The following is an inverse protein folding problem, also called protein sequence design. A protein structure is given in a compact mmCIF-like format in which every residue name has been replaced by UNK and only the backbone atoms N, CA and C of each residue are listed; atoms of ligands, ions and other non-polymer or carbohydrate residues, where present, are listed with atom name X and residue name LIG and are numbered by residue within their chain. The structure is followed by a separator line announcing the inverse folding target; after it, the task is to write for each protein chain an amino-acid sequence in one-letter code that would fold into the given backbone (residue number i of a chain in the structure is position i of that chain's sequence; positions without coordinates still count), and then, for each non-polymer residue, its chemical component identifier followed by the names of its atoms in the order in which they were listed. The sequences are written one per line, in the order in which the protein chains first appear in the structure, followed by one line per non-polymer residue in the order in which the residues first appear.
data_IF_291061634512
#
_entry.id   IF_291061634512
#
_cell.length_a   1.000
_cell.length_b   1.000
_cell.length_c   1.000
_cell.angle_alpha   90.00
_cell.angle_beta   90.00
_cell.angle_gamma   90.00
#
_symmetry.space_group_name_H-M   'P 1'
#
loop_
_entity.id
_entity.type
_entity.pdbx_description
1 polymer ?
#
# COMPACT_ATOMS: atom_id res chain seq x y z
N UNK A 1 -6.46 -19.52 24.75
CA UNK A 1 -5.69 -18.13 24.44
C UNK A 1 -6.67 -16.81 24.46
N UNK A 2 -6.81 -16.17 25.16
CA UNK A 2 -8.07 -15.05 25.21
C UNK A 2 -8.92 -14.75 24.02
N UNK A 3 -10.11 -14.81 23.58
CA UNK A 3 -10.57 -13.67 22.31
C UNK A 3 -9.88 -12.61 22.29
N UNK A 4 -9.90 -11.79 23.38
CA UNK A 4 -9.00 -10.50 23.58
C UNK A 4 -7.45 -10.00 22.84
N UNK A 5 -7.15 -11.89 22.78
CA UNK A 5 -5.63 -11.61 22.72
C UNK A 5 -5.43 -11.88 21.23
N UNK A 6 -6.46 -12.93 20.69
CA UNK A 6 -6.42 -13.10 19.04
C UNK A 6 -7.08 -12.13 18.43
N UNK A 7 -8.04 -10.98 19.06
CA UNK A 7 -7.92 -10.37 18.37
C UNK A 7 -7.19 -8.57 17.88
N UNK A 8 -6.56 -8.86 18.86
CA UNK A 8 -4.94 -7.62 19.02
C UNK A 8 -4.12 -8.20 18.42
N UNK A 9 -3.94 -9.11 18.14
CA UNK A 9 -2.15 -10.09 16.98
C UNK A 9 -3.13 -9.96 15.73
N UNK A 10 -4.30 -10.19 15.51
CA UNK A 10 -4.67 -10.14 13.77
C UNK A 10 -4.47 -8.88 13.86
N UNK A 11 -4.88 -7.90 14.49
CA UNK A 11 -4.98 -6.36 14.26
C UNK A 11 -3.40 -5.60 13.72
N UNK A 12 -2.73 -6.33 14.68
CA UNK A 12 -0.93 -5.85 14.96
C UNK A 12 -0.66 -6.61 13.35
N UNK A 13 -0.75 -8.14 12.98
CA UNK A 13 -0.30 -8.11 11.15
C UNK A 13 -0.81 -7.60 10.69
N UNK A 14 -2.57 -7.16 10.69
CA UNK A 14 -2.98 -6.04 9.71
C UNK A 14 -2.62 -4.95 9.48
N UNK A 15 -2.39 -4.23 10.35
CA UNK A 15 -1.28 -2.95 10.49
C UNK A 15 0.16 -3.14 9.71
N UNK A 16 0.68 -4.29 10.19
CA UNK A 16 1.70 -4.57 9.25
C UNK A 16 2.15 -4.56 7.63
N UNK A 17 0.66 -5.63 7.16
CA UNK A 17 0.58 -5.58 6.08
C UNK A 17 0.09 -3.87 5.06
N UNK A 18 -0.96 -3.61 5.99
CA UNK A 18 -1.37 -2.43 5.69
C UNK A 18 -0.07 -0.88 5.31
N UNK A 19 0.75 -1.37 5.93
CA UNK A 19 2.28 -0.54 5.94
C UNK A 19 3.22 -1.13 5.07
N UNK A 20 3.04 -2.35 4.63
CA UNK A 20 3.81 -2.65 4.07
C UNK A 20 3.17 -2.16 2.09
N UNK A 21 2.33 -2.45 2.16
CA UNK A 21 1.40 -1.91 0.81
C UNK A 21 1.54 -0.09 0.72
N UNK A 22 1.79 0.31 2.17
CA UNK A 22 2.38 1.87 1.78
C UNK A 22 3.22 2.49 1.71
N UNK A 23 4.68 1.20 2.16
CA UNK A 23 5.93 1.91 2.27
C UNK A 23 6.36 1.22 0.22
N UNK A 24 5.28 0.44 0.16
CA UNK A 24 5.32 -0.07 -1.21
C UNK A 24 5.15 0.74 -2.36
N UNK A 25 3.86 1.33 -1.97
CA UNK A 25 3.33 2.54 -2.66
C UNK A 25 4.00 4.29 -2.76
N UNK A 26 4.81 4.08 -1.77
CA UNK A 26 6.16 5.26 -1.47
C UNK A 26 7.34 5.13 -2.25
N UNK A 27 7.86 3.70 -2.61
CA UNK A 27 8.73 3.46 -3.01
C UNK A 27 8.47 3.76 -4.87
N UNK A 28 7.39 3.24 -5.05
CA UNK A 28 6.58 3.28 -6.37
C UNK A 28 6.64 4.76 -7.05
N UNK A 29 5.70 5.90 -6.03
CA UNK A 29 5.39 6.54 -6.34
C UNK A 29 7.05 8.17 -6.33
N UNK A 30 7.89 7.58 -5.39
CA UNK A 30 9.32 8.29 -5.67
C UNK A 30 9.46 9.43 -4.96
N UNK A 31 9.95 10.36 -5.18
CA UNK A 31 9.95 11.57 -4.25
C UNK A 31 8.99 12.17 -4.58
N UNK A 32 8.33 13.02 -3.82
CA UNK A 32 7.32 14.00 -3.94
C UNK A 32 7.86 15.19 -4.59
N UNK A 33 6.97 16.24 -5.07
CA UNK A 33 7.44 17.41 -5.82
C UNK A 33 7.21 18.01 -4.60
N UNK A 34 8.18 19.02 -4.62
CA UNK A 34 8.14 20.51 -3.81
C UNK A 34 6.76 20.92 -3.58
N UNK A 35 6.62 21.28 -2.54
CA UNK A 35 4.79 22.55 -2.22
C UNK A 35 5.46 23.50 -3.46
N UNK A 36 4.16 24.28 -3.98
CA UNK A 36 4.41 25.78 -4.26
C UNK A 36 3.51 25.95 -4.24
N UNK A 37 2.93 27.79 -4.69
CA UNK A 37 2.20 28.32 -4.50
C UNK A 37 1.70 28.82 -5.88
N UNK A 38 0.30 28.42 -6.53
CA UNK A 38 -0.21 28.97 -7.89
C UNK A 38 -0.52 30.45 -7.87
N UNK A 39 -0.62 30.79 -9.37
CA UNK A 39 -0.83 32.28 -9.63
C UNK A 39 -2.08 32.63 -9.37
N UNK A 40 -2.91 31.26 -8.34
CA UNK A 40 -3.87 32.21 -7.03
C UNK A 40 -3.75 32.09 -5.94
N UNK A 41 -2.75 32.20 -5.57
CA UNK A 41 -2.19 31.79 -4.38
C UNK A 41 -2.85 30.82 -3.50
N UNK A 42 -3.11 29.50 -4.19
CA UNK A 42 -3.31 28.01 -3.60
C UNK A 42 -2.18 27.45 -3.26
N UNK A 43 -2.19 26.83 -2.03
CA UNK A 43 -0.64 26.19 -1.79
C UNK A 43 -0.90 24.78 -2.39
N UNK A 44 -0.58 24.27 -3.23
CA UNK A 44 -0.42 23.20 -4.11
C UNK A 44 0.24 21.99 -3.08
N UNK A 45 -0.04 21.41 -2.61
CA UNK A 45 1.08 19.82 -2.10
C UNK A 45 0.57 18.81 -2.61
N UNK A 46 2.02 17.69 -2.92
CA UNK A 46 1.57 16.51 -3.73
C UNK A 46 1.44 15.62 -2.59
N UNK A 47 0.59 14.14 -2.50
CA UNK A 47 0.73 13.37 -2.09
C UNK A 47 0.65 11.97 -2.84
N UNK A 48 0.91 10.67 -1.83
CA UNK A 48 0.95 9.55 -2.61
C UNK A 48 -0.33 9.21 -2.32
N UNK A 49 -1.04 8.43 -3.43
CA UNK A 49 -2.52 7.92 -3.32
C UNK A 49 -2.10 6.59 -2.89
N UNK A 50 -2.49 5.86 -1.50
CA UNK A 50 -2.64 4.63 -1.02
C UNK A 50 -3.64 3.29 -1.31
N UNK A 51 -4.55 3.94 -2.13
CA UNK A 51 -5.16 2.94 -3.11
C UNK A 51 -6.86 2.67 -2.15
N UNK A 52 -7.12 4.04 -1.11
CA UNK A 52 -7.86 3.65 0.05
C UNK A 52 -9.54 3.23 -0.51
N UNK A 53 -9.24 4.22 -1.57
CA UNK A 53 -10.56 4.75 -2.04
C UNK A 53 -10.46 4.69 -3.82
N UNK A 54 -9.71 4.74 -4.38
CA UNK A 54 -9.62 3.53 -6.29
C UNK A 54 -7.99 3.01 -6.14
N UNK A 55 -8.34 2.08 -5.66
CA UNK A 55 -7.15 1.12 -6.04
C UNK A 55 -5.99 1.16 -6.91
N UNK A 56 -6.89 1.88 -7.97
CA UNK A 56 -5.57 1.18 -9.83
C UNK A 56 -5.12 2.94 -9.96
N UNK A 57 -5.57 3.55 -8.77
CA UNK A 57 -4.36 5.08 -8.95
C UNK A 57 -3.04 4.40 -7.50
N UNK A 58 -3.30 3.77 -6.91
CA UNK A 58 -1.82 3.27 -5.83
C UNK A 58 -0.81 3.47 -6.38
N UNK A 59 0.15 4.14 -5.57
CA UNK A 59 1.50 4.76 -6.05
C UNK A 59 1.69 5.72 -6.67
N UNK A 60 0.53 6.45 -7.48
CA UNK A 60 0.34 7.66 -7.99
C UNK A 60 0.72 9.09 -6.98
N UNK A 61 0.88 9.78 -7.27
CA UNK A 61 1.07 11.29 -6.90
C UNK A 61 0.31 11.69 -7.41
N UNK A 62 -0.72 12.64 -6.57
CA UNK A 62 -1.41 13.41 -6.64
C UNK A 62 -1.27 14.82 -5.70
N UNK A 63 -2.22 15.91 -6.35
CA UNK A 63 -1.80 17.32 -5.70
C UNK A 63 -3.33 17.46 -5.48
N UNK A 64 -3.18 18.62 -4.21
CA UNK A 64 -4.57 18.82 -3.41
C UNK A 64 -4.08 20.27 -3.27
N UNK A 65 -5.06 21.71 -3.29
CA UNK A 65 -4.92 22.57 -2.38
C UNK A 65 -4.96 22.90 -1.53
N UNK A 66 -4.32 23.15 -0.73
CA UNK A 66 -5.03 23.55 0.57
C UNK A 66 -4.37 25.09 0.96
N UNK A 67 -5.72 25.66 1.21
CA UNK A 67 -5.53 26.89 1.74
C UNK A 67 -6.90 27.05 3.02
N UNK A 68 -6.60 27.80 4.01
CA UNK A 68 -7.41 27.81 5.04
C UNK A 68 -8.67 28.33 4.93
N UNK A 69 -9.18 27.75 3.67
CA UNK A 69 -10.57 28.73 4.04
C UNK A 69 -11.31 27.74 2.65
N UNK A 70 -10.79 26.61 1.96
CA UNK A 70 -11.81 25.89 1.04
C UNK A 70 -11.48 24.48 0.89
N UNK A 71 -13.20 23.79 0.23
CA UNK A 71 -12.94 22.48 0.28
C UNK A 71 -12.08 21.99 -0.78
N UNK A 72 -11.57 20.88 -0.97
CA UNK A 72 -10.64 20.03 -1.78
C UNK A 72 -11.03 20.12 -3.26
N UNK A 73 -10.42 21.00 -3.99
CA UNK A 73 -10.09 21.67 -5.58
C UNK A 73 -9.87 19.87 -6.59
N UNK A 74 -10.69 19.49 -7.12
CA UNK A 74 -10.44 18.01 -7.80
C UNK A 74 -8.84 18.02 -8.22
N UNK A 75 -9.09 16.21 -7.49
CA UNK A 75 -7.36 15.64 -7.57
C UNK A 75 -7.20 15.61 -8.46
N UNK A 76 -5.65 16.61 -9.17
CA UNK A 76 -5.06 16.38 -10.46
C UNK A 76 -3.94 14.68 -10.26
N UNK A 77 -3.65 14.18 -10.98
CA UNK A 77 -2.54 13.24 -10.53
C UNK A 77 -1.66 13.57 -11.68
N UNK A 78 -0.57 13.39 -10.96
CA UNK A 78 0.84 14.27 -11.66
C UNK A 78 2.02 12.58 -12.23
N UNK A 79 2.10 11.69 -11.54
CA UNK A 79 2.38 9.98 -11.97
C UNK A 79 1.71 9.95 -12.75
N UNK A 80 2.49 8.76 -14.65
CA UNK A 80 1.84 7.74 -14.72
C UNK A 80 0.90 6.45 -13.88
N UNK A 81 0.11 5.70 -14.62
CA UNK A 81 0.07 4.83 -13.87
C UNK A 81 1.17 3.77 -13.61
N UNK A 82 1.21 3.42 -12.66
CA UNK A 82 2.07 2.04 -12.48
C UNK A 82 2.03 0.95 -13.56
N UNK A 83 2.70 0.39 -13.78
CA UNK A 83 2.94 -0.79 -15.20
C UNK A 83 1.95 -1.75 -14.35
N UNK A 84 2.00 -2.88 -14.86
CA UNK A 84 1.51 -4.23 -15.15
C UNK A 84 2.30 -4.70 -14.17
N UNK A 85 3.55 -4.85 -14.09
CA UNK A 85 4.56 -5.78 -13.34
C UNK A 85 4.38 -5.34 -12.03
N UNK A 86 4.17 -3.67 -11.84
CA UNK A 86 4.04 -3.16 -10.75
C UNK A 86 2.14 -3.25 -9.74
N UNK A 87 1.63 -3.17 -10.98
CA UNK A 87 0.23 -3.43 -10.38
C UNK A 87 -0.18 -4.90 -9.99
N UNK A 88 0.35 -5.65 -10.40
CA UNK A 88 0.41 -7.11 -10.10
C UNK A 88 1.15 -7.42 -8.66
N UNK A 89 1.92 -6.67 -7.98
CA UNK A 89 2.56 -6.81 -7.40
C UNK A 89 2.09 -5.85 -5.92
N UNK A 90 1.04 -4.62 -6.29
CA UNK A 90 0.07 -4.12 -5.30
C UNK A 90 -1.08 -5.10 -5.32
N UNK A 91 -1.87 -5.60 -6.08
CA UNK A 91 -2.43 -6.36 -6.27
C UNK A 91 -2.65 -8.00 -5.15
N UNK A 92 -1.03 -8.11 -5.54
CA UNK A 92 -1.03 -9.36 -4.37
C UNK A 92 -0.82 -9.07 -2.94
N UNK A 93 -0.29 -7.71 -2.82
CA UNK A 93 -0.49 -7.39 -1.36
C UNK A 93 -1.69 -6.92 -0.66
N UNK A 94 -2.70 -6.40 -1.74
CA UNK A 94 -3.91 -6.37 -1.29
C UNK A 94 -4.53 -7.45 -0.97
N UNK A 95 -4.09 -8.71 -1.95
CA UNK A 95 -5.15 -9.78 -1.77
C UNK A 95 -4.29 -10.69 -0.42
N UNK A 96 -3.51 -10.05 0.18
CA UNK A 96 -2.77 -10.93 1.59
C UNK A 96 -3.09 -9.94 2.97
N UNK A 97 -3.19 -8.55 2.77
CA UNK A 97 -4.66 -7.68 3.45
C UNK A 97 -6.11 -8.10 3.91
N UNK A 98 -6.85 -8.44 2.58
CA UNK A 98 -7.95 -8.77 2.64
C UNK A 98 -8.20 -10.08 2.78
N UNK A 99 -7.48 -10.87 3.04
CA UNK A 99 -7.12 -12.47 3.61
C UNK A 99 -7.01 -12.40 5.02
N UNK A 100 -6.73 -11.22 6.07
CA UNK A 100 -6.79 -11.34 7.34
C UNK A 100 -8.19 -10.72 7.54
N UNK A 101 -9.24 -10.68 7.00
CA UNK A 101 -10.67 -9.65 7.02
C UNK A 101 -11.37 -11.12 8.01
N UNK A 102 -12.14 -11.10 8.85
CA UNK A 102 -12.84 -11.41 9.44
C UNK A 102 -13.90 -12.71 8.77
N UNK A 103 -14.19 -11.82 7.63
CA UNK A 103 -15.29 -12.21 6.71
C UNK A 103 -14.87 -13.90 6.03
N UNK A 104 -13.41 -14.23 5.94
CA UNK A 104 -12.75 -15.50 5.37
C UNK A 104 -12.48 -16.46 6.05
N UNK A 105 -12.19 -15.67 7.66
CA UNK A 105 -11.99 -16.81 8.62
C UNK A 105 -14.38 -17.69 8.73
N UNK A 106 -14.12 -18.76 8.62
CA UNK A 106 -15.37 -19.54 9.19
C UNK A 106 -15.00 -19.34 10.49
N UNK A 107 -16.08 -19.48 11.64
CA UNK A 107 -15.81 -19.21 12.91
C UNK A 107 -14.59 -19.71 13.73
N UNK A 108 -13.68 -19.30 14.31
CA UNK A 108 -12.91 -19.51 14.83
C UNK A 108 -13.34 -20.96 16.17
N UNK A 109 -12.82 -21.86 16.05
CA UNK A 109 -13.68 -23.28 16.75
C UNK A 109 -14.15 -24.02 15.51
N UNK A 110 -14.38 -23.64 14.44
CA UNK A 110 -15.34 -24.53 13.42
C UNK A 110 -14.15 -25.43 12.62
N UNK A 111 -13.17 -25.30 12.21
CA UNK A 111 -11.73 -25.99 11.36
C UNK A 111 -10.77 -25.77 11.53
N UNK A 112 -10.61 -24.73 12.19
CA UNK A 112 -8.67 -24.20 12.65
C UNK A 112 -8.96 -23.00 13.88
N UNK A 113 -8.15 -23.68 14.75
CA UNK A 113 -7.52 -22.56 16.12
C UNK A 113 -7.61 -21.26 16.42
N UNK A 114 -7.60 -20.69 16.71
CA UNK A 114 -7.18 -18.96 16.83
C UNK A 114 -5.73 -19.01 16.48
N UNK A 115 -5.19 -19.72 17.16
CA UNK A 115 -3.87 -20.14 16.77
C UNK A 115 -3.16 -20.36 15.42
N UNK A 116 -4.00 -21.50 14.89
CA UNK A 116 -3.65 -21.74 13.48
C UNK A 116 -3.91 -21.06 12.86
N UNK A 117 -5.08 -19.98 12.97
CA UNK A 117 -5.02 -18.72 12.13
C UNK A 117 -3.77 -17.45 12.25
N UNK A 118 -3.18 -17.59 13.11
CA UNK A 118 -2.70 -16.58 13.63
C UNK A 118 -1.18 -17.15 12.96
N UNK A 119 -0.82 -18.54 12.79
CA UNK A 119 0.07 -18.60 11.81
C UNK A 119 -0.41 -18.30 10.67
N UNK A 120 -1.16 -18.63 9.96
CA UNK A 120 -1.48 -18.08 8.63
C UNK A 120 -1.10 -16.98 8.50
N UNK A 121 -1.73 -16.06 9.10
CA UNK A 121 -1.50 -14.20 8.66
C UNK A 121 -0.40 -13.82 9.06
N UNK A 122 0.63 -14.73 10.31
CA UNK A 122 2.31 -14.39 9.85
C UNK A 122 2.65 -14.94 8.81
N UNK A 123 2.30 -15.88 8.10
CA UNK A 123 3.05 -15.55 6.65
C UNK A 123 2.50 -15.02 5.51
N UNK A 124 1.44 -14.79 5.80
CA UNK A 124 0.71 -13.66 4.71
C UNK A 124 1.78 -12.14 4.75
N UNK A 125 2.15 -11.73 6.19
CA UNK A 125 3.24 -10.64 6.67
C UNK A 125 5.09 -11.01 6.00
N UNK A 126 4.88 -12.33 6.20
CA UNK A 126 6.39 -12.69 5.39
C UNK A 126 6.02 -12.87 3.83
N UNK A 127 5.13 -12.91 3.37
CA UNK A 127 5.08 -12.90 1.59
C UNK A 127 5.04 -11.66 1.46
N UNK A 128 4.59 -10.63 2.00
CA UNK A 128 4.46 -9.74 1.74
C UNK A 128 6.15 -8.62 1.26
N UNK A 129 6.95 -8.69 2.69
CA UNK A 129 8.19 -8.54 2.36
C UNK A 129 9.23 -9.17 1.41
N UNK A 130 8.87 -10.89 1.39
CA UNK A 130 9.72 -11.27 -0.17
C UNK A 130 9.00 -10.71 -0.94
N UNK A 131 7.58 -10.68 -1.43
CA UNK A 131 7.44 -9.42 -2.77
C UNK A 131 8.42 -8.11 -2.76
N UNK A 132 8.69 -7.26 -1.86
CA UNK A 132 8.93 -6.42 -1.74
C UNK A 132 10.79 -6.36 -2.47
N UNK A 133 11.21 -7.09 -1.62
CA UNK A 133 12.79 -7.94 -1.73
C UNK A 133 12.80 -8.24 -3.32
N UNK A 134 11.96 -9.03 -3.51
CA UNK A 134 11.84 -9.78 -4.79
C UNK A 134 12.13 -8.41 -6.20
N UNK A 135 11.13 -7.45 -5.57
CA UNK A 135 10.66 -6.17 -6.62
C UNK A 135 12.18 -5.89 -6.97
N UNK A 136 12.69 -4.99 -5.65
CA UNK A 136 13.64 -4.72 -5.59
C UNK A 136 14.72 -4.85 -6.48
N UNK A 137 15.14 -6.10 -6.67
CA UNK A 137 15.61 -6.92 -7.14
C UNK A 137 15.68 -6.68 -8.51
N UNK A 138 14.34 -6.72 -8.96
CA UNK A 138 14.22 -7.01 -10.51
C UNK A 138 14.61 -5.49 -10.80
N UNK A 139 13.92 -4.30 -9.95
CA UNK A 139 14.06 -2.95 -10.80
C UNK A 139 15.56 -2.55 -10.68
N UNK A 140 16.66 -3.05 -9.67
CA UNK A 140 17.98 -2.48 -9.53
C UNK A 140 18.50 -3.15 -10.42
N UNK A 141 18.21 -4.61 -10.86
CA UNK A 141 19.09 -5.41 -12.17
C UNK A 141 18.81 -4.71 -13.64
N UNK A 142 17.21 -4.35 -13.99
CA UNK A 142 16.88 -4.13 -14.99
C UNK A 142 17.30 -2.53 -14.97
N UNK A 143 17.32 -1.85 -13.99
CA UNK A 143 17.70 -0.27 -14.14
C UNK A 143 18.91 -0.06 -14.55
N UNK A 144 20.25 -0.72 -14.17
CA UNK A 144 21.58 -0.94 -14.70
C UNK A 144 21.28 -1.35 -15.89
N UNK A 145 20.66 -2.07 -16.90
CA UNK A 145 21.11 -2.29 -17.73
C UNK A 145 20.33 -1.71 -19.14
N UNK A 146 19.37 -0.35 -18.25
CA UNK A 146 18.57 0.55 -19.15
C UNK A 146 20.26 2.12 -19.10
N UNK A 147 20.98 2.01 -18.82
CA UNK A 147 22.16 3.06 -18.86
C UNK A 147 22.89 2.78 -19.54
N UNK A 148 23.36 1.23 -20.52
CA UNK A 148 24.52 0.85 -21.26
C UNK A 148 24.11 0.58 -22.62
N UNK A 149 22.62 1.30 -23.14
CA UNK A 149 22.47 1.22 -24.74
C UNK A 149 22.02 2.22 -25.17
#
# INVERSE_FOLDING_TARGET
MDPSDYSTSVEVYRNQLKNHIHDFAEMVAGPLPRTFVNEHGCQLKAYVNYGSSNFSNIGRIYTKCTTAVHKHHPIAYITKYPDEETMAVFQRLRALYELTGQKYSSTPGEFASPSDWLAVVSIFVKEAEELFVTYNNSVVRFGAAKEEA
#
